data_IF_277984642872
#
_entry.id   IF_277984642872
#
_cell.length_a   1.000
_cell.length_b   1.000
_cell.length_c   1.000
_cell.angle_alpha   90.00
_cell.angle_beta   90.00
_cell.angle_gamma   90.00
#
_symmetry.space_group_name_H-M   'P 1'
#
loop_
_entity.id
_entity.type
_entity.pdbx_description
1 polymer ?
#
# COMPACT_ATOMS: atom_id res chain seq x y z
N UNK A 1 -41.97 15.46 2.38
CA UNK A 1 -40.53 15.53 1.30
C UNK A 1 -40.51 14.36 1.18
N UNK A 2 -40.65 13.98 -0.08
CA UNK A 2 -40.21 12.90 -0.80
C UNK A 2 -39.44 12.34 -0.50
N UNK A 3 -38.67 11.02 -0.07
CA UNK A 3 -38.19 9.83 0.09
C UNK A 3 -37.64 10.15 -1.31
N UNK A 4 -36.38 10.58 -1.70
CA UNK A 4 -36.01 10.74 -2.77
C UNK A 4 -34.87 9.49 -3.02
N UNK A 5 -35.11 8.71 -3.66
CA UNK A 5 -34.98 7.22 -4.24
C UNK A 5 -32.84 6.87 -3.58
N UNK A 6 -32.52 7.24 -2.29
CA UNK A 6 -31.34 6.80 -2.00
C UNK A 6 -31.03 5.54 -2.62
N UNK A 7 -29.65 5.82 -3.58
CA UNK A 7 -29.32 4.45 -4.39
C UNK A 7 -28.58 3.60 -3.29
N UNK A 8 -28.19 2.41 -4.08
CA UNK A 8 -28.13 1.33 -3.03
C UNK A 8 -26.46 1.41 -2.25
N UNK A 9 -26.48 1.23 -0.90
CA UNK A 9 -25.47 1.94 -0.11
C UNK A 9 -24.35 0.27 -0.42
N UNK A 10 -23.58 0.71 -1.01
CA UNK A 10 -22.21 -0.25 -1.43
C UNK A 10 -21.11 -0.37 0.44
N UNK A 11 -20.54 -1.11 0.83
CA UNK A 11 -19.54 -0.68 1.41
C UNK A 11 -18.13 -1.38 0.81
N UNK A 12 -16.93 -0.79 1.14
CA UNK A 12 -16.10 -1.01 0.28
C UNK A 12 -14.76 -1.38 1.45
N UNK A 13 -14.47 -2.75 1.70
CA UNK A 13 -13.52 -3.04 2.72
C UNK A 13 -12.16 -3.33 2.34
N UNK A 14 -11.36 -3.13 3.08
CA UNK A 14 -10.19 -3.06 3.08
C UNK A 14 -8.68 -2.36 3.96
N UNK A 15 -7.56 -3.00 3.91
CA UNK A 15 -6.46 -2.27 5.12
C UNK A 15 -6.34 -1.11 5.01
N UNK A 16 -7.47 -0.09 4.77
CA UNK A 16 -7.09 1.24 4.56
C UNK A 16 -7.02 2.15 5.17
N UNK A 17 -6.62 1.99 6.54
CA UNK A 17 -6.26 2.32 7.29
C UNK A 17 -5.24 2.12 8.26
N UNK A 18 -3.60 1.45 7.47
CA UNK A 18 -2.76 1.21 7.76
C UNK A 18 -1.49 1.93 7.36
N UNK A 19 -2.43 2.97 6.39
CA UNK A 19 -1.17 4.09 5.83
C UNK A 19 -0.10 3.23 4.74
N UNK A 20 -0.68 2.68 4.28
CA UNK A 20 0.13 1.56 3.15
C UNK A 20 -0.55 2.12 1.86
N UNK A 21 0.41 2.57 1.41
CA UNK A 21 0.16 3.65 -0.22
C UNK A 21 -0.27 2.70 -1.26
N UNK A 22 -0.12 1.33 -1.42
CA UNK A 22 -1.09 0.83 -2.08
C UNK A 22 -2.03 0.20 -1.66
N UNK A 23 -2.43 0.07 -0.61
CA UNK A 23 -3.93 -0.43 -0.24
C UNK A 23 -4.50 1.12 -0.71
N UNK A 24 -3.82 2.21 -0.13
CA UNK A 24 -4.79 3.41 -0.85
C UNK A 24 -5.27 3.18 -2.25
N UNK A 25 -4.03 3.27 -3.08
CA UNK A 25 -4.14 3.36 -4.42
C UNK A 25 -5.16 2.27 -5.05
N UNK A 26 -5.25 1.20 -4.39
CA UNK A 26 -6.15 0.16 -4.72
C UNK A 26 -7.57 0.62 -4.36
N UNK A 27 -7.78 1.16 -3.55
CA UNK A 27 -8.95 2.17 -3.10
C UNK A 27 -9.34 3.22 -3.70
N UNK A 28 -8.58 3.72 -4.12
CA UNK A 28 -8.90 5.14 -5.07
C UNK A 28 -9.06 4.31 -6.48
N UNK A 29 -8.63 3.49 -6.94
CA UNK A 29 -8.92 2.79 -8.30
C UNK A 29 -10.52 2.33 -8.10
N UNK A 30 -10.79 1.38 -7.15
CA UNK A 30 -12.09 0.67 -6.78
C UNK A 30 -13.06 1.89 -6.88
N UNK A 31 -13.12 2.98 -5.82
CA UNK A 31 -13.77 3.93 -6.08
C UNK A 31 -14.20 4.90 -7.35
N UNK A 32 -13.12 4.93 -7.64
CA UNK A 32 -12.95 5.37 -9.78
C UNK A 32 -14.27 4.60 -10.43
N UNK A 33 -13.60 3.76 -10.29
CA UNK A 33 -14.29 2.65 -11.09
C UNK A 33 -15.97 2.06 -10.84
N UNK A 34 -15.80 2.09 -9.21
CA UNK A 34 -17.46 1.93 -9.28
C UNK A 34 -18.19 3.30 -9.37
N UNK A 35 -17.75 4.85 -9.03
CA UNK A 35 -18.31 6.13 -10.00
C UNK A 35 -18.75 6.05 -11.24
N UNK A 36 -17.90 5.52 -12.12
CA UNK A 36 -17.77 5.34 -13.30
C UNK A 36 -18.99 4.33 -13.58
N UNK A 37 -19.04 3.08 -13.08
CA UNK A 37 -19.94 2.25 -13.54
C UNK A 37 -21.31 2.52 -13.11
N UNK A 38 -21.50 2.74 -12.35
CA UNK A 38 -22.48 2.66 -10.86
C UNK A 38 -22.57 4.02 -10.35
N UNK A 39 -22.66 5.47 -10.97
CA UNK A 39 -22.94 6.77 -10.34
C UNK A 39 -24.05 6.65 -9.27
N UNK A 40 -25.10 5.65 -9.31
CA UNK A 40 -26.01 5.67 -8.59
C UNK A 40 -25.94 5.28 -7.10
N UNK A 41 -25.19 4.48 -7.02
CA UNK A 41 -24.36 3.92 -5.61
C UNK A 41 -24.14 5.04 -4.39
N UNK A 42 -24.21 4.86 -3.06
CA UNK A 42 -23.70 5.59 -2.48
C UNK A 42 -22.83 4.35 -1.85
N UNK A 43 -20.79 5.16 -1.91
CA UNK A 43 -19.85 3.90 -1.62
C UNK A 43 -19.63 3.86 0.04
N UNK A 44 -19.10 3.76 0.97
CA UNK A 44 -18.87 4.18 2.47
C UNK A 44 -17.76 2.87 2.43
N UNK A 45 -16.41 3.94 2.55
CA UNK A 45 -15.10 2.61 2.42
C UNK A 45 -15.17 2.60 3.77
N UNK A 46 -14.71 1.36 4.16
CA UNK A 46 -14.50 0.57 5.59
C UNK A 46 -13.03 0.11 5.79
N UNK A 47 -12.83 0.33 6.79
CA UNK A 47 -11.49 -0.25 7.64
C UNK A 47 -11.33 -1.11 9.05
N UNK A 48 -10.43 -1.76 9.24
CA UNK A 48 -10.65 -2.29 10.71
C UNK A 48 -10.60 -1.66 11.63
N UNK A 49 -10.28 -0.68 11.64
CA UNK A 49 -10.43 0.62 12.97
C UNK A 49 -10.99 1.69 12.53
N UNK A 50 -10.58 2.12 10.99
CA UNK A 50 -11.30 3.47 9.92
C UNK A 50 -9.79 4.07 10.58
N UNK A 51 -10.35 5.17 10.06
CA UNK A 51 -9.52 7.07 10.40
C UNK A 51 -10.61 8.19 10.10
N UNK A 52 -10.21 8.95 10.90
CA UNK A 52 -11.07 10.00 11.04
C UNK A 52 -10.56 11.59 9.99
N UNK A 53 -8.75 10.95 9.90
CA UNK A 53 -8.36 12.00 8.80
C UNK A 53 -7.76 11.41 7.60
N UNK A 54 -7.69 11.49 6.28
CA UNK A 54 -7.24 11.08 5.42
C UNK A 54 -5.96 10.32 5.73
N UNK A 55 -5.43 9.39 5.36
CA UNK A 55 -3.84 9.16 5.46
C UNK A 55 -3.06 10.40 5.10
N UNK A 56 -2.06 10.86 5.06
CA UNK A 56 -1.30 11.83 4.45
C UNK A 56 -1.08 11.16 2.66
N UNK A 57 -1.17 12.29 1.84
CA UNK A 57 -1.66 12.59 0.65
C UNK A 57 -2.89 11.50 0.25
N UNK A 58 -3.97 10.73 0.91
CA UNK A 58 -4.73 10.47 1.09
C UNK A 58 -6.08 11.44 0.44
N UNK A 59 -6.35 12.18 -0.04
CA UNK A 59 -7.87 13.32 -0.07
C UNK A 59 -9.08 12.83 -0.52
N UNK A 60 -9.14 11.43 -0.22
CA UNK A 60 -10.17 11.03 -0.27
C UNK A 60 -11.12 10.83 1.17
N UNK A 61 -12.31 10.24 1.20
CA UNK A 61 -13.26 9.93 2.31
C UNK A 61 -12.78 9.36 3.76
N UNK A 62 -12.59 10.06 4.62
CA UNK A 62 -12.03 8.97 6.27
C UNK A 62 -12.69 7.29 5.76
N UNK A 63 -12.40 6.23 5.93
CA UNK A 63 -12.45 5.20 5.87
C UNK A 63 -12.91 5.07 7.21
N UNK A 64 -14.23 4.59 7.47
CA UNK A 64 -15.06 4.42 8.76
C UNK A 64 -14.73 2.92 9.64
N UNK A 65 -14.78 2.81 10.82
CA UNK A 65 -14.50 1.39 11.18
C UNK A 65 -15.31 0.65 11.20
N UNK A 66 -14.87 -0.84 10.88
CA UNK A 66 -15.74 -1.41 10.64
C UNK A 66 -16.45 -2.28 11.42
N UNK A 67 -16.63 -1.89 12.87
CA UNK A 67 -17.68 -1.76 13.95
C UNK A 67 -18.65 -0.78 13.79
N UNK A 68 -18.61 0.37 12.77
CA UNK A 68 -19.69 0.92 12.41
C UNK A 68 -21.01 0.50 12.31
N UNK A 69 -20.65 -0.38 11.15
CA UNK A 69 -21.60 -1.31 10.66
C UNK A 69 -22.51 -1.81 11.08
N UNK A 70 -22.16 -2.34 12.33
CA UNK A 70 -23.17 -3.11 13.54
C UNK A 70 -23.83 -2.01 14.75
N UNK A 71 -23.03 -0.79 15.28
CA UNK A 71 -23.61 -0.05 15.85
C UNK A 71 -24.30 1.93 15.45
N UNK A 72 -23.61 1.81 14.02
CA UNK A 72 -24.35 3.14 13.40
C UNK A 72 -25.22 2.29 12.89
N UNK A 73 -25.99 1.00 12.80
CA UNK A 73 -27.04 0.27 11.89
C UNK A 73 -26.93 0.68 10.42
N UNK A 74 -25.60 0.58 10.32
CA UNK A 74 -25.20 0.82 8.00
C UNK A 74 -25.86 -0.20 7.69
N UNK A 75 -27.00 -0.36 7.52
CA UNK A 75 -27.74 -1.68 6.56
C UNK A 75 -27.05 -1.20 5.14
N UNK A 76 -26.03 -2.42 4.63
CA UNK A 76 -25.37 -2.35 3.43
C UNK A 76 -26.35 -3.00 2.53
N UNK A 77 -26.27 -2.51 1.56
CA UNK A 77 -26.95 -3.58 0.38
C UNK A 77 -25.79 -4.23 -0.03
N UNK A 78 -24.84 -4.38 -0.45
CA UNK A 78 -23.67 -5.18 -0.43
C UNK A 78 -22.31 -4.52 0.38
N UNK A 79 -21.33 -5.80 0.35
CA UNK A 79 -20.09 -5.36 1.05
C UNK A 79 -19.13 -5.94 -0.12
N UNK A 80 -18.24 -5.04 -0.66
CA UNK A 80 -17.12 -5.76 -1.15
C UNK A 80 -15.85 -5.69 -0.83
N UNK A 81 -15.22 -6.89 -0.66
CA UNK A 81 -14.14 -6.92 0.79
C UNK A 81 -13.02 -7.24 -0.49
N UNK A 82 -11.59 -6.49 -0.33
CA UNK A 82 -10.69 -6.32 -1.71
C UNK A 82 -9.27 -6.10 -0.69
N UNK A 83 -8.29 -6.27 -1.48
CA UNK A 83 -7.03 -6.06 -0.85
C UNK A 83 -6.00 -7.48 -0.28
N UNK A 84 -5.48 -7.23 0.75
CA UNK A 84 -5.07 -8.39 1.51
C UNK A 84 -5.27 -8.89 2.21
N UNK A 85 -6.66 -9.02 2.33
CA UNK A 85 -7.04 -9.56 3.46
C UNK A 85 -7.34 -11.05 3.31
N UNK A 86 -6.77 -11.48 2.59
CA UNK A 86 -6.75 -13.27 3.20
C UNK A 86 -5.64 -13.60 4.03
N UNK A 87 -5.23 -12.95 4.94
CA UNK A 87 -4.41 -13.37 6.37
C UNK A 87 -5.50 -13.73 7.82
N UNK A 88 -4.62 -14.84 7.56
CA UNK A 88 -4.57 -15.11 9.20
C UNK A 88 -5.10 -14.10 10.50
N UNK A 89 -5.27 -14.76 11.45
CA UNK A 89 -4.89 -13.66 12.37
C UNK A 89 -3.60 -13.33 12.66
N UNK A 90 -2.44 -14.04 12.70
CA UNK A 90 -0.92 -13.45 12.71
C UNK A 90 -0.87 -12.73 11.82
N UNK A 91 -1.79 -12.61 10.01
CA UNK A 91 -0.94 -11.87 9.18
C UNK A 91 -1.93 -10.84 9.40
N UNK A 92 -3.15 -10.38 10.41
CA UNK A 92 -3.82 -9.50 10.91
C UNK A 92 -2.84 -8.47 12.00
N UNK A 93 -2.01 -9.50 12.55
CA UNK A 93 -1.28 -8.79 13.78
C UNK A 93 0.07 -7.60 13.23
N UNK A 94 0.51 -8.77 12.16
CA UNK A 94 1.39 -8.07 11.57
C UNK A 94 1.43 -6.34 10.88
N UNK A 95 0.45 -6.52 10.35
CA UNK A 95 -0.34 -5.35 9.56
C UNK A 95 -0.85 -4.47 10.68
N UNK A 96 -1.28 -4.83 11.91
CA UNK A 96 -1.77 -4.01 13.30
C UNK A 96 -1.00 -3.89 14.49
N UNK A 97 0.64 -4.15 14.54
CA UNK A 97 1.42 -4.89 15.51
C UNK A 97 0.92 -3.44 16.73
N UNK A 98 -0.10 -2.91 16.51
CA UNK A 98 -0.36 -1.68 17.63
C UNK A 98 -1.56 -2.56 18.34
N UNK A 99 -2.34 -3.38 17.77
CA UNK A 99 -3.31 -3.31 18.15
C UNK A 99 -4.10 -5.06 17.50
N UNK A 100 -3.58 -5.86 17.94
CA UNK A 100 -3.57 -7.30 17.62
C UNK A 100 -4.46 -7.63 18.39
N UNK A 101 -4.96 -7.92 19.46
CA UNK A 101 -5.62 -8.32 20.43
C UNK A 101 -7.24 -8.14 20.00
N UNK A 102 -7.32 -6.17 19.88
CA UNK A 102 -8.14 -5.58 19.64
C UNK A 102 -8.54 -6.25 18.52
N UNK A 103 -7.99 -6.49 17.19
CA UNK A 103 -8.54 -7.16 15.87
C UNK A 103 -8.95 -8.75 16.09
N UNK A 104 -8.62 -9.51 17.10
CA UNK A 104 -9.22 -10.72 17.09
C UNK A 104 -10.78 -10.16 18.02
N UNK A 105 -10.39 -9.51 19.38
CA UNK A 105 -11.40 -9.41 19.74
C UNK A 105 -13.23 -8.92 19.30
N UNK A 106 -12.52 -8.42 17.65
CA UNK A 106 -13.25 -7.74 16.76
C UNK A 106 -14.04 -9.07 15.80
N UNK A 107 -13.14 -10.18 15.85
CA UNK A 107 -13.21 -10.86 14.66
C UNK A 107 -13.02 -10.47 12.88
N UNK A 108 -11.82 -9.45 13.23
CA UNK A 108 -11.46 -8.97 11.56
C UNK A 108 -11.19 -9.66 10.76
N UNK A 109 -10.71 -10.41 11.21
CA UNK A 109 -10.27 -11.93 10.14
C UNK A 109 -11.23 -12.50 9.62
N UNK A 110 -11.88 -13.14 10.72
CA UNK A 110 -13.57 -14.04 10.34
C UNK A 110 -14.34 -12.70 9.65
N UNK A 111 -14.45 -11.75 9.90
CA UNK A 111 -15.30 -10.67 9.08
C UNK A 111 -15.06 -10.58 7.64
N UNK A 112 -13.22 -10.67 7.19
CA UNK A 112 -12.88 -10.51 6.16
C UNK A 112 -12.34 -11.64 5.25
N UNK A 113 -12.95 -12.98 6.48
CA UNK A 113 -12.49 -14.27 5.13
C UNK A 113 -14.10 -14.83 5.17
N UNK A 114 -15.07 -14.35 6.02
CA UNK A 114 -16.34 -14.90 6.25
C UNK A 114 -17.70 -13.69 5.19
N UNK A 115 -17.33 -12.43 5.45
CA UNK A 115 -18.17 -11.48 5.74
C UNK A 115 -19.41 -11.29 6.77
N UNK A 116 -19.28 -12.37 7.83
CA UNK A 116 -20.12 -12.20 9.09
C UNK A 116 -18.89 -12.15 10.33
N UNK A 117 -20.22 -11.45 11.14
CA UNK A 117 -19.74 -10.88 12.30
C UNK A 117 -20.71 -11.78 13.17
N UNK A 118 -20.27 -12.14 14.37
CA UNK A 118 -20.86 -13.02 15.42
C UNK A 118 -21.78 -13.92 14.77
N UNK A 119 -21.80 -14.45 13.57
CA UNK A 119 -22.62 -15.67 12.87
C UNK A 119 -23.38 -14.74 11.93
N UNK A 120 -23.98 -13.71 11.80
CA UNK A 120 -24.22 -12.41 11.12
C UNK A 120 -24.19 -11.83 9.96
N UNK A 121 -24.74 -11.65 8.67
CA UNK A 121 -23.74 -11.32 8.07
C UNK A 121 -23.59 -9.53 7.74
N UNK A 122 -22.87 -9.51 7.45
CA UNK A 122 -22.43 -8.10 7.53
C UNK A 122 -22.84 -6.69 6.37
N UNK A 123 -23.91 -7.72 5.33
CA UNK A 123 -24.85 -6.43 4.06
C UNK A 123 -25.49 -7.91 4.17
N UNK A 124 -26.45 -7.87 2.79
CA UNK A 124 -27.39 -8.24 1.90
C UNK A 124 -26.58 -9.29 0.98
N UNK A 125 -25.57 -8.86 0.60
CA UNK A 125 -24.56 -9.09 -0.57
C UNK A 125 -23.42 -9.10 0.37
N UNK A 126 -22.15 -10.25 -0.01
CA UNK A 126 -21.26 -9.91 0.61
C UNK A 126 -19.94 -9.97 -1.25
N UNK A 127 -19.21 -9.65 -1.91
CA UNK A 127 -18.79 -9.58 -2.55
C UNK A 127 -16.94 -9.39 -2.76
N UNK A 128 -16.39 -10.51 -3.06
CA UNK A 128 -14.97 -11.31 -2.91
C UNK A 128 -13.92 -10.59 -4.24
N UNK A 129 -13.53 -9.48 -4.42
CA UNK A 129 -13.14 -8.90 -5.21
C UNK A 129 -11.64 -8.29 -5.22
N UNK A 130 -10.92 -8.70 -6.61
CA UNK A 130 -9.08 -8.77 -6.10
C UNK A 130 -8.77 -8.82 -5.35
N UNK A 131 -9.05 -10.04 -4.25
CA UNK A 131 -8.86 -10.58 -3.21
C UNK A 131 -7.38 -10.93 -3.51
N UNK A 132 -5.96 -10.63 -1.94
CA UNK A 132 -5.18 -11.31 -2.03
C UNK A 132 -4.42 -11.65 -0.63
N UNK A 133 -3.35 -12.70 -0.64
CA UNK A 133 -2.55 -12.73 0.53
C UNK A 133 -1.06 -12.44 0.24
N UNK A 134 -0.51 -12.02 1.34
CA UNK A 134 1.12 -11.83 0.21
C UNK A 134 1.73 -13.43 0.44
N UNK A 135 2.26 -13.61 -0.46
CA UNK A 135 3.08 -14.99 -0.85
C UNK A 135 3.65 -15.88 0.22
N UNK A 136 4.07 -15.29 1.72
CA UNK A 136 4.94 -15.60 2.43
C UNK A 136 3.79 -16.32 3.60
N UNK A 137 2.31 -15.47 3.33
CA UNK A 137 1.42 -15.89 4.90
C UNK A 137 0.58 -17.35 4.42
N UNK A 138 0.28 -17.70 5.49
CA UNK A 138 -0.74 -18.79 5.55
C UNK A 138 -2.15 -18.07 5.25
N UNK A 139 -2.85 -18.15 4.11
CA UNK A 139 -4.17 -18.07 4.00
C UNK A 139 -5.48 -18.65 4.70
N UNK A 140 -6.12 -18.17 5.48
CA UNK A 140 -7.45 -18.74 5.66
C UNK A 140 -8.19 -18.76 4.22
N UNK A 141 -8.43 -20.07 3.90
CA UNK A 141 -9.96 -19.77 2.83
C UNK A 141 -11.38 -20.23 3.39
N UNK A 142 -11.03 -20.62 4.63
CA UNK A 142 -12.27 -21.56 5.26
C UNK A 142 -13.61 -21.11 4.99
N UNK A 143 -13.88 -19.92 4.66
CA UNK A 143 -14.97 -19.22 4.35
C UNK A 143 -15.69 -18.36 3.21
N UNK A 144 -14.53 -19.17 2.45
CA UNK A 144 -14.62 -18.72 0.86
C UNK A 144 -15.40 -19.92 0.05
N UNK A 145 -15.26 -21.73 0.48
CA UNK A 145 -16.04 -22.47 -0.66
C UNK A 145 -17.56 -22.52 -0.49
N UNK A 146 -17.62 -22.15 -2.32
CA UNK A 146 -18.89 -22.33 -2.68
C UNK A 146 -19.37 -20.39 -2.95
N UNK A 147 -18.34 -19.62 -2.68
CA UNK A 147 -18.21 -18.82 -3.15
C UNK A 147 -17.65 -18.01 -4.51
N UNK A 148 -18.55 -16.88 -5.34
CA UNK A 148 -17.83 -16.28 -6.30
C UNK A 148 -16.38 -15.53 -5.54
N UNK A 149 -15.27 -15.85 -5.79
CA UNK A 149 -13.87 -14.80 -5.29
C UNK A 149 -13.30 -14.39 -6.58
N UNK A 150 -13.32 -13.24 -6.82
CA UNK A 150 -12.47 -12.86 -7.67
C UNK A 150 -10.69 -12.18 -7.14
N UNK A 151 -9.74 -13.03 -7.41
CA UNK A 151 -8.54 -12.99 -7.09
C UNK A 151 -7.79 -12.21 -7.95
N UNK A 152 -6.46 -11.70 -7.60
CA UNK A 152 -5.59 -10.74 -7.73
C UNK A 152 -4.51 -11.77 -8.79
N UNK A 153 -4.16 -12.73 -8.80
CA UNK A 153 -3.00 -13.65 -8.73
C UNK A 153 -3.42 -15.01 -9.23
N UNK A 154 -2.47 -15.70 -9.62
CA UNK A 154 -2.61 -17.11 -10.23
C UNK A 154 -2.14 -17.81 -8.75
N UNK A 155 -1.09 -17.23 -7.79
CA UNK A 155 -0.56 -17.99 -6.38
C UNK A 155 -2.45 -18.03 -5.98
N UNK A 156 -2.91 -16.66 -5.14
CA UNK A 156 -4.14 -16.68 -4.40
C UNK A 156 -4.67 -17.95 -5.27
N UNK A 157 -5.02 -17.86 -6.91
CA UNK A 157 -6.08 -18.70 -7.47
C UNK A 157 -5.61 -19.83 -6.79
N UNK A 158 -4.40 -20.62 -6.95
CA UNK A 158 -4.25 -21.85 -6.97
C UNK A 158 -4.60 -22.47 -5.12
N UNK A 159 -3.74 -21.42 -4.52
CA UNK A 159 -4.65 -22.15 -2.89
C UNK A 159 -5.99 -21.85 -2.38
N UNK A 160 -6.89 -20.24 -3.23
CA UNK A 160 -8.50 -20.92 -2.87
C UNK A 160 -9.10 -22.46 -3.71
N UNK A 161 -8.51 -22.45 -4.68
CA UNK A 161 -9.05 -23.51 -5.55
C UNK A 161 -10.37 -23.22 -6.16
N UNK A 162 -10.89 -24.02 -6.80
CA UNK A 162 -12.35 -24.43 -7.00
C UNK A 162 -12.78 -23.22 -8.53
N UNK A 163 -13.91 -22.26 -7.58
CA UNK A 163 -14.31 -21.40 -8.65
C UNK A 163 -13.60 -19.86 -8.49
N UNK A 164 -12.65 -19.76 -7.97
CA UNK A 164 -11.88 -18.50 -7.71
C UNK A 164 -11.39 -18.26 -8.68
N UNK A 165 -11.63 -16.87 -9.88
CA UNK A 165 -11.36 -16.59 -10.70
C UNK A 165 -10.36 -15.41 -10.68
N UNK A 166 -9.20 -15.68 -11.77
CA UNK A 166 -8.22 -13.99 -11.28
C UNK A 166 -8.78 -12.78 -12.07
N UNK A 167 -8.78 -11.82 -11.46
CA UNK A 167 -9.48 -10.59 -12.15
C UNK A 167 -8.27 -9.94 -12.67
N UNK A 168 -6.80 -10.15 -11.90
CA UNK A 168 -5.50 -9.13 -11.66
C UNK A 168 -5.91 -8.21 -10.87
N UNK A 169 -4.91 -7.25 -10.52
CA UNK A 169 -5.02 -5.83 -9.83
C UNK A 169 -5.23 -5.07 -10.00
N UNK A 170 -6.11 -4.49 -9.34
CA UNK A 170 -6.58 -3.14 -10.09
C UNK A 170 -5.60 -2.18 -9.58
N UNK A 171 -4.79 -1.94 -9.08
CA UNK A 171 -3.58 -1.12 -9.37
C UNK A 171 -3.06 -0.50 -10.22
N UNK A 172 -3.30 -2.02 -11.52
CA UNK A 172 -2.90 -1.79 -12.80
C UNK A 172 -3.63 -0.49 -13.57
N UNK A 173 -4.98 -0.17 -12.91
CA UNK A 173 -5.76 1.06 -13.46
C UNK A 173 -5.63 2.23 -12.85
N UNK A 174 -4.38 2.43 -12.44
CA UNK A 174 -3.74 3.39 -11.61
C UNK A 174 -3.79 5.16 -12.73
N UNK A 175 -3.37 4.54 -13.59
CA UNK A 175 -3.61 6.01 -14.98
C UNK A 175 -4.91 5.99 -15.35
N UNK A 176 -6.05 5.94 -14.39
CA UNK A 176 -7.35 6.65 -14.42
C UNK A 176 -7.93 7.50 -13.79
N UNK A 177 -7.01 7.06 -12.72
CA UNK A 177 -7.11 8.03 -10.99
C UNK A 177 -5.87 9.32 -11.13
N UNK A 178 -4.80 8.86 -11.72
CA UNK A 178 -4.17 10.18 -11.28
C UNK A 178 -3.86 10.59 -13.06
N UNK A 179 -4.35 11.90 -12.86
CA UNK A 179 -4.06 12.78 -14.19
C UNK A 179 -2.47 12.62 -14.42
N UNK A 180 -2.44 13.19 -15.40
CA UNK A 180 -0.63 13.10 -15.99
C UNK A 180 -0.15 14.39 -15.92
N UNK A 181 -0.89 15.07 -15.77
CA UNK A 181 -0.47 17.08 -16.50
C UNK A 181 -0.42 17.57 -14.84
N UNK A 182 -1.77 16.53 -13.36
CA UNK A 182 -1.67 16.83 -12.24
C UNK A 182 -0.03 16.43 -11.43
N UNK A 183 0.45 15.23 -11.94
CA UNK A 183 1.61 14.64 -12.03
C UNK A 183 2.78 15.16 -12.38
N UNK A 184 2.69 15.70 -13.14
CA UNK A 184 4.17 16.23 -13.68
C UNK A 184 3.79 17.57 -13.09
N UNK A 185 3.15 18.43 -12.75
CA UNK A 185 3.14 19.79 -11.79
C UNK A 185 3.10 19.52 -10.41
N UNK A 186 3.22 18.35 -9.80
CA UNK A 186 3.69 17.61 -9.05
C UNK A 186 4.72 17.16 -8.16
N UNK A 187 5.26 16.56 -9.70
CA UNK A 187 6.87 16.09 -10.04
C UNK A 187 8.17 17.52 -10.01
N UNK A 188 7.18 18.80 -10.28
CA UNK A 188 7.78 20.05 -10.75
C UNK A 188 7.97 20.56 -9.48
N UNK A 189 6.89 20.67 -8.37
CA UNK A 189 7.11 21.08 -6.79
C UNK A 189 8.07 20.39 -6.15
N UNK A 190 7.72 19.29 -6.45
CA UNK A 190 8.91 18.29 -5.38
C UNK A 190 10.03 18.55 -5.62
N UNK A 191 10.25 18.62 -6.87
CA UNK A 191 11.73 19.26 -7.37
C UNK A 191 12.13 20.31 -6.66
N UNK A 192 11.65 21.22 -6.74
CA UNK A 192 11.91 23.03 -6.42
C UNK A 192 11.63 22.93 -4.78
N UNK A 193 11.27 22.29 -3.76
CA UNK A 193 11.56 21.62 -2.33
C UNK A 193 12.38 20.81 -2.52
N UNK A 194 13.24 20.34 -2.92
CA UNK A 194 14.55 19.56 -3.11
C UNK A 194 14.08 18.10 -2.67
N UNK A 195 13.12 18.02 -2.72
CA UNK A 195 12.47 16.59 -2.61
C UNK A 195 13.17 15.33 -3.54
N UNK A 196 13.10 15.56 -4.99
CA UNK A 196 13.27 15.07 -6.21
C UNK A 196 14.23 15.72 -7.03
N UNK A 197 15.40 14.97 -7.35
CA UNK A 197 16.52 15.19 -7.95
C UNK A 197 16.13 15.80 -9.46
N UNK A 198 16.97 16.54 -10.29
CA UNK A 198 16.70 17.43 -11.47
C UNK A 198 17.42 15.71 -12.24
N UNK A 199 16.99 15.84 -13.35
CA UNK A 199 16.76 14.62 -14.39
C UNK A 199 16.80 13.63 -14.27
N UNK A 200 17.83 12.24 -15.06
CA UNK A 200 17.45 11.32 -15.04
C UNK A 200 17.34 10.34 -13.48
N UNK A 201 16.05 9.78 -13.25
CA UNK A 201 16.07 9.42 -11.87
C UNK A 201 15.80 7.90 -12.00
N UNK A 202 16.77 6.94 -11.24
CA UNK A 202 16.18 5.21 -11.16
C UNK A 202 14.98 5.22 -9.87
N UNK A 203 14.39 4.61 -9.73
CA UNK A 203 13.60 4.68 -8.50
C UNK A 203 13.71 3.17 -7.87
N UNK A 204 14.11 2.81 -7.09
CA UNK A 204 14.07 1.52 -6.11
C UNK A 204 13.23 1.90 -4.57
N UNK A 205 12.22 0.92 -5.28
CA UNK A 205 10.83 0.58 -4.00
C UNK A 205 11.62 -0.27 -3.53
N UNK A 206 11.48 -0.13 -2.00
CA UNK A 206 11.96 -1.03 -0.80
C UNK A 206 10.86 -0.85 0.23
N UNK A 207 9.59 -1.09 0.03
CA UNK A 207 8.42 -1.61 0.81
C UNK A 207 8.89 -2.70 1.70
N UNK A 208 9.61 -4.14 1.14
CA UNK A 208 9.71 -5.06 1.64
C UNK A 208 11.25 -5.45 1.73
N UNK A 209 11.82 -6.01 2.85
CA UNK A 209 13.11 -6.49 2.75
C UNK A 209 13.36 -7.11 1.31
N UNK A 210 14.88 -7.37 0.47
CA UNK A 210 14.86 -8.05 -0.08
C UNK A 210 15.76 -9.60 0.94
N UNK A 211 15.31 -10.43 0.79
CA UNK A 211 15.49 -11.61 0.57
C UNK A 211 15.95 -12.79 -0.46
N UNK A 212 16.89 -13.72 -0.65
CA UNK A 212 17.95 -13.70 0.38
C UNK A 212 19.05 -12.29 0.51
N UNK A 213 19.84 -12.34 1.15
CA UNK A 213 20.42 -11.60 1.48
C UNK A 213 22.00 -11.28 -0.02
N UNK A 214 22.07 -12.70 0.01
CA UNK A 214 22.57 -12.24 -1.82
C UNK A 214 22.18 -11.65 -2.62
N UNK A 215 21.06 -11.57 -2.96
CA UNK A 215 20.07 -11.08 -3.90
C UNK A 215 20.47 -9.35 -3.66
N UNK A 216 19.97 -9.04 -2.01
CA UNK A 216 20.09 -8.08 -1.80
C UNK A 216 21.53 -7.06 -2.03
N UNK A 217 22.79 -8.13 -1.73
CA UNK A 217 24.06 -7.59 -2.16
C UNK A 217 24.19 -7.70 -3.84
N UNK A 218 24.24 -8.68 -4.18
CA UNK A 218 23.66 -8.40 -5.74
C UNK A 218 23.06 -7.13 -6.53
N UNK A 219 21.94 -6.60 -5.95
CA UNK A 219 21.17 -5.80 -6.33
C UNK A 219 21.86 -4.25 -6.19
N UNK A 220 22.40 -4.45 -4.89
CA UNK A 220 23.52 -3.48 -4.54
C UNK A 220 24.50 -2.73 -5.13
N UNK A 221 25.02 -3.95 -5.34
CA UNK A 221 26.13 -3.71 -6.59
C UNK A 221 25.83 -3.36 -7.96
N UNK A 222 24.95 -3.97 -8.24
CA UNK A 222 24.63 -3.61 -9.86
C UNK A 222 24.02 -2.33 -9.87
N UNK A 223 23.43 -2.08 -8.74
CA UNK A 223 22.80 -0.46 -8.75
C UNK A 223 23.74 0.48 -8.72
N UNK A 224 24.77 0.47 -7.62
CA UNK A 224 26.38 1.00 -7.53
C UNK A 224 27.26 1.33 -9.08
N UNK A 225 26.58 -0.12 -9.51
CA UNK A 225 27.60 -0.33 -10.99
C UNK A 225 27.13 0.80 -12.15
N UNK A 226 25.68 0.47 -12.21
CA UNK A 226 24.86 1.65 -13.02
C UNK A 226 25.19 3.57 -12.63
N UNK A 227 24.76 3.59 -11.34
CA UNK A 227 25.68 4.99 -10.72
C UNK A 227 26.27 5.07 -10.92
N UNK A 228 27.65 4.16 -11.33
CA UNK A 228 28.75 4.70 -11.71
C UNK A 228 28.98 4.79 -13.20
N UNK A 229 28.56 3.98 -14.03
CA UNK A 229 28.27 4.07 -15.75
C UNK A 229 27.63 5.28 -15.91
N UNK A 230 26.70 5.99 -15.16
CA UNK A 230 25.54 7.04 -15.63
C UNK A 230 25.51 7.69 -14.36
N UNK A 231 26.69 8.83 -14.51
CA UNK A 231 26.67 9.76 -13.47
C UNK A 231 25.51 10.94 -13.79
N UNK A 232 24.99 11.03 -14.73
CA UNK A 232 23.14 11.73 -14.84
C UNK A 232 22.29 11.01 -14.11
N UNK A 233 22.33 9.63 -13.56
CA UNK A 233 21.37 9.16 -13.23
C UNK A 233 21.21 9.40 -11.62
N UNK A 234 20.72 9.97 -11.11
CA UNK A 234 20.02 9.80 -9.78
C UNK A 234 19.35 8.64 -9.12
N UNK A 235 19.76 7.86 -7.84
CA UNK A 235 18.87 7.18 -7.43
C UNK A 235 17.95 7.73 -6.31
N UNK A 236 16.60 7.06 -5.93
CA UNK A 236 15.30 7.74 -5.52
C UNK A 236 15.10 6.45 -4.57
N UNK A 237 15.13 6.33 -3.48
CA UNK A 237 14.51 5.36 -2.56
C UNK A 237 13.51 5.28 -1.72
N UNK A 238 12.68 5.29 -2.15
CA UNK A 238 11.34 5.11 -1.73
C UNK A 238 10.71 4.14 -0.87
N UNK A 239 9.43 3.85 -0.46
CA UNK A 239 8.36 2.52 0.14
C UNK A 239 7.07 3.37 0.45
N UNK A 240 6.16 2.13 0.10
CA UNK A 240 5.13 2.48 -0.34
C UNK A 240 4.30 2.30 0.93
N UNK A 241 5.06 1.25 2.13
CA UNK A 241 4.57 1.61 3.22
C UNK A 241 5.62 2.70 4.47
N UNK A 242 4.87 3.71 4.51
CA UNK A 242 5.36 5.14 5.27
C UNK A 242 5.81 4.18 6.71
N UNK A 243 4.99 3.51 7.33
CA UNK A 243 4.75 3.31 8.56
C UNK A 243 5.70 1.42 9.14
N UNK A 244 6.47 1.11 8.11
CA UNK A 244 7.43 0.28 8.16
C UNK A 244 8.56 0.28 7.93
N UNK A 245 9.22 0.10 8.53
CA UNK A 245 10.62 0.96 8.87
C UNK A 245 11.82 0.61 7.89
N UNK A 246 12.25 1.26 7.12
CA UNK A 246 12.90 0.76 5.91
C UNK A 246 13.79 -0.25 6.00
N UNK A 247 13.86 -1.58 6.39
CA UNK A 247 14.81 -2.65 6.63
C UNK A 247 15.04 -3.25 5.23
N UNK A 248 15.35 -2.01 4.25
CA UNK A 248 15.35 -2.68 3.04
C UNK A 248 16.62 -3.52 3.14
N UNK A 249 18.04 -2.98 4.11
CA UNK A 249 19.04 -4.12 4.08
C UNK A 249 19.99 -3.24 3.20
N UNK A 250 19.12 -2.42 2.60
CA UNK A 250 20.23 -2.57 0.57
C UNK A 250 21.45 -1.22 1.20
N UNK A 251 22.08 -1.37 1.50
CA UNK A 251 22.84 0.27 1.93
C UNK A 251 23.48 0.69 0.83
N UNK A 252 23.07 1.24 -0.06
CA UNK A 252 23.45 2.21 -1.16
C UNK A 252 24.60 3.39 -0.98
N UNK A 253 24.38 3.54 0.48
CA UNK A 253 25.33 4.54 0.88
C UNK A 253 27.00 4.06 1.06
N UNK A 254 27.50 5.06 0.11
CA UNK A 254 29.11 5.26 0.36
C UNK A 254 29.43 6.23 -0.61
N UNK A 255 30.86 6.13 -1.42
CA UNK A 255 30.88 7.09 -2.60
C UNK A 255 30.09 7.50 -3.33
N UNK A 256 28.70 7.66 -2.78
CA UNK A 256 27.79 7.50 -4.17
C UNK A 256 26.58 8.70 -3.65
N UNK A 257 27.27 9.36 -1.97
CA UNK A 257 26.16 9.83 -1.69
C UNK A 257 25.52 10.91 -2.03
N UNK A 258 26.14 11.58 -2.96
CA UNK A 258 25.18 13.06 -3.51
C UNK A 258 24.00 12.67 -4.78
N UNK A 259 24.33 11.09 -5.40
CA UNK A 259 23.26 10.90 -6.04
C UNK A 259 21.99 9.90 -5.71
N UNK A 260 22.14 9.50 -3.88
CA UNK A 260 21.10 8.83 -3.76
C UNK A 260 20.54 10.15 -2.64
N UNK A 261 19.06 9.83 -3.05
CA UNK A 261 17.92 10.70 -2.51
C UNK A 261 16.75 9.50 -1.95
N UNK A 262 16.78 9.97 -0.70
CA UNK A 262 15.77 9.20 -0.19
C UNK A 262 14.38 10.28 -0.04
N UNK A 263 13.13 9.63 -0.64
CA UNK A 263 12.12 10.09 -0.45
C UNK A 263 11.62 10.27 1.18
N UNK A 264 10.87 11.20 1.47
CA UNK A 264 10.83 11.43 3.06
C UNK A 264 9.46 11.02 3.63
N UNK A 265 9.29 10.07 4.10
CA UNK A 265 8.25 8.85 4.73
C UNK A 265 6.71 9.70 4.99
N UNK A 266 6.55 11.39 5.00
CA UNK A 266 5.43 11.79 4.81
C UNK A 266 5.20 12.67 3.63
N UNK A 267 5.94 12.21 2.55
CA UNK A 267 5.18 12.14 0.76
C UNK A 267 3.75 11.63 0.96
N UNK A 268 3.03 11.32 0.45
CA UNK A 268 1.88 10.94 -0.37
C UNK A 268 1.51 9.82 -1.28
N UNK A 269 0.70 9.55 -1.36
CA UNK A 269 0.61 8.82 -2.64
C UNK A 269 0.75 9.20 -4.20
N UNK A 270 0.09 10.57 -4.36
CA UNK A 270 0.21 11.70 -5.36
C UNK A 270 1.40 12.15 -5.75
N UNK A 271 2.36 12.41 -4.51
CA UNK A 271 3.91 12.49 -4.45
C UNK A 271 4.70 10.89 -4.84
N UNK A 272 4.36 9.56 -5.06
CA UNK A 272 4.92 9.14 -5.38
C UNK A 272 4.39 8.48 -6.56
N UNK A 273 3.61 8.75 -6.93
CA UNK A 273 2.92 8.34 -8.17
C UNK A 273 3.39 9.68 -9.43
N UNK A 274 4.02 10.94 -9.01
CA UNK A 274 4.46 11.54 -9.53
C UNK A 274 6.14 11.85 -9.44
N UNK A 275 6.65 10.90 -8.86
CA UNK A 275 8.12 10.28 -8.74
C UNK A 275 7.88 9.01 -9.44
N UNK A 276 7.31 8.63 -9.69
CA UNK A 276 7.26 7.28 -10.08
C UNK A 276 6.98 7.56 -12.03
N UNK A 277 6.21 8.45 -12.07
CA UNK A 277 5.27 8.75 -13.95
C UNK A 277 7.03 9.63 -13.99
N UNK A 278 7.36 10.29 -13.75
CA UNK A 278 8.78 10.85 -13.81
C UNK A 278 9.90 10.29 -13.98
N UNK A 279 9.84 8.93 -13.55
CA UNK A 279 11.43 7.77 -14.09
C UNK A 279 12.01 7.15 -14.98
N UNK A 280 13.13 7.30 -15.20
CA UNK A 280 13.92 7.10 -16.34
C UNK A 280 13.45 4.74 -15.87
N UNK A 281 13.43 4.16 -14.85
CA UNK A 281 13.00 3.20 -14.60
C UNK A 281 12.96 3.21 -13.07
N UNK A 282 11.97 1.93 -13.04
CA UNK A 282 11.77 1.74 -10.88
C UNK A 282 12.15 -0.21 -11.21
N UNK A 283 13.07 -0.23 -9.80
CA UNK A 283 12.89 -1.48 -9.41
C UNK A 283 12.36 -1.42 -8.71
N UNK A 284 11.08 -2.48 -8.85
CA UNK A 284 10.38 -2.64 -7.35
C UNK A 284 10.31 -4.10 -7.07
N UNK A 285 9.79 -3.82 -5.22
CA UNK A 285 10.37 -5.02 -3.91
C UNK A 285 8.64 -6.08 -4.17
N UNK A 286 7.83 -4.70 -4.48
CA UNK A 286 6.40 -5.32 -4.04
C UNK A 286 5.81 -5.39 -5.39
N UNK A 287 4.73 -6.35 -5.45
CA UNK A 287 3.71 -6.17 -6.84
C UNK A 287 2.85 -5.27 -6.82
N UNK A 288 2.87 -4.03 -6.03
CA UNK A 288 1.77 -3.44 -6.13
C UNK A 288 2.78 -1.99 -6.42
N UNK A 289 4.60 -1.58 -6.38
CA UNK A 289 5.12 -0.84 -6.79
C UNK A 289 5.30 -1.09 -8.31
N UNK A 290 5.37 -2.38 -8.67
CA UNK A 290 5.60 -2.76 -10.11
C UNK A 290 4.39 -2.73 -10.86
N UNK A 291 3.08 -2.81 -10.06
CA UNK A 291 1.56 -2.29 -10.95
C UNK A 291 1.67 -0.90 -11.16
N UNK A 292 1.63 -0.19 -10.16
CA UNK A 292 2.20 1.21 -10.19
C UNK A 292 2.97 1.72 -10.80
N UNK A 293 3.71 1.40 -11.31
CA UNK A 293 4.42 1.66 -12.15
C UNK A 293 4.63 1.75 -13.20
N UNK A 294 3.97 0.29 -13.65
CA UNK A 294 3.43 0.06 -14.65
C UNK A 294 2.45 0.33 -15.79
N UNK A 295 1.54 1.02 -14.78
CA UNK A 295 -0.03 1.95 -14.93
C UNK A 295 0.30 3.10 -15.21
N UNK A 296 1.70 3.82 -14.60
CA UNK A 296 2.00 5.27 -14.77
C UNK A 296 2.85 5.28 -15.87
N UNK A 297 2.89 4.41 -16.83
CA UNK A 297 4.13 4.07 -18.01
C UNK A 297 5.32 4.06 -17.64
N UNK A 298 5.94 3.82 -16.47
CA UNK A 298 6.93 3.84 -16.37
C UNK A 298 7.88 2.37 -16.57
N UNK A 299 9.03 2.12 -17.29
CA UNK A 299 9.50 0.82 -17.38
C UNK A 299 9.73 0.31 -16.12
N UNK A 300 9.68 -0.59 -15.53
CA UNK A 300 9.88 -1.25 -14.29
C UNK A 300 10.46 -2.89 -14.28
N UNK A 301 11.70 -3.39 -13.61
CA UNK A 301 11.91 -4.58 -13.28
C UNK A 301 11.39 -5.07 -12.16
N UNK A 302 10.92 -6.11 -11.56
CA UNK A 302 10.05 -6.42 -10.41
C UNK A 302 11.39 -7.33 -9.90
N UNK A 303 11.48 -7.35 -8.27
CA UNK A 303 11.89 -8.43 -7.75
C UNK A 303 11.02 -9.31 -7.00
N UNK A 304 11.35 -10.73 -8.03
CA UNK A 304 10.00 -11.64 -7.00
C UNK A 304 10.73 -12.39 -6.29
N UNK A 305 9.86 -12.90 -5.36
CA UNK A 305 9.53 -13.72 -4.49
C UNK A 305 10.76 -15.10 -4.86
N UNK A 306 12.00 -15.44 -4.82
CA UNK A 306 12.84 -16.22 -5.41
C UNK A 306 13.78 -16.15 -6.10
N UNK A 307 13.83 -14.84 -6.42
CA UNK A 307 14.76 -14.28 -7.39
C UNK A 307 16.23 -14.76 -6.80
N UNK A 308 17.37 -15.41 -7.59
CA UNK A 308 18.65 -16.17 -6.78
C UNK A 308 19.42 -14.97 -7.31
N UNK A 309 19.24 -15.14 -8.66
CA UNK A 309 20.44 -14.50 -9.83
C UNK A 309 20.43 -13.24 -10.04
N UNK A 310 21.77 -12.82 -9.60
CA UNK A 310 21.94 -11.37 -9.49
C UNK A 310 22.19 -10.77 -11.22
N UNK A 311 22.60 -12.00 -11.64
CA UNK A 311 22.78 -11.69 -13.13
C UNK A 311 22.01 -11.43 -13.46
N UNK A 312 20.87 -12.00 -13.98
CA UNK A 312 20.10 -12.12 -14.75
C UNK A 312 18.95 -10.71 -14.24
N UNK A 313 19.12 -10.00 -13.50
CA UNK A 313 18.63 -9.43 -12.70
C UNK A 313 19.48 -7.86 -12.95
N UNK A 314 20.53 -7.93 -13.47
CA UNK A 314 21.09 -6.70 -13.41
C UNK A 314 21.66 -7.16 -15.26
N UNK A 315 21.05 -7.42 -16.15
CA UNK A 315 20.80 -8.30 -17.15
C UNK A 315 19.17 -7.42 -17.62
N UNK A 316 18.40 -7.98 -16.60
CA UNK A 316 16.83 -6.60 -16.48
C UNK A 316 17.06 -5.73 -16.33
N UNK A 317 17.86 -4.83 -15.46
CA UNK A 317 18.37 -3.65 -15.45
C UNK A 317 18.74 -2.63 -16.66
N UNK A 318 19.88 -3.45 -17.22
CA UNK A 318 20.64 -2.71 -18.29
C UNK A 318 19.79 -3.29 -19.45
N UNK A 319 18.62 -3.71 -19.63
CA UNK A 319 17.91 -3.91 -20.75
C UNK A 319 16.29 -2.65 -20.71
N UNK A 320 16.52 -1.79 -19.52
CA UNK A 320 15.38 -1.21 -19.11
C UNK A 320 16.09 0.31 -18.88
N UNK A 321 17.42 0.08 -18.26
CA UNK A 321 17.68 1.64 -18.76
C UNK A 321 17.86 2.37 -19.28
N UNK A 322 18.71 1.73 -20.89
CA UNK A 322 19.05 2.76 -21.99
C UNK A 322 18.00 3.44 -22.86
N UNK A 323 16.60 2.38 -22.64
CA UNK A 323 16.20 2.62 -23.82
C UNK A 323 14.69 2.44 -23.01
N UNK A 324 13.97 2.13 -21.71
CA UNK A 324 13.22 2.00 -21.06
C UNK A 324 11.63 1.87 -21.83
N UNK A 325 11.07 0.58 -22.68
CA UNK A 325 9.81 0.43 -23.04
C UNK A 325 9.15 0.20 -21.86
N UNK A 326 8.17 0.97 -21.55
CA UNK A 326 6.74 0.50 -20.48
C UNK A 326 6.37 -0.85 -20.54
N UNK A 327 5.94 -1.25 -19.82
CA UNK A 327 5.49 -3.30 -19.30
C UNK A 327 3.85 -2.84 -20.23
N UNK A 328 3.84 -3.62 -21.64
CA UNK A 328 2.51 -3.77 -21.81
C UNK A 328 1.43 -4.19 -20.84
N UNK A 329 0.68 -3.59 -20.66
CA UNK A 329 -0.53 -3.16 -19.11
C UNK A 329 -1.51 -3.95 -20.19
N UNK A 330 -2.05 -3.81 -21.59
CA UNK A 330 -3.61 -3.89 -22.03
C UNK A 330 -4.31 -4.74 -22.45
N UNK A 331 -3.74 -6.03 -22.09
CA UNK A 331 -3.96 -7.28 -21.46
C UNK A 331 -4.88 -7.51 -20.15
N UNK A 332 -4.13 -7.05 -18.92
CA UNK A 332 -4.27 -6.81 -17.65
C UNK A 332 -5.91 -5.99 -17.68
N UNK A 333 -5.30 -4.25 -18.42
CA UNK A 333 -6.41 -3.48 -18.29
C UNK A 333 -7.72 -4.15 -18.61
N UNK A 334 -7.78 -4.63 -19.85
CA UNK A 334 -8.74 -5.37 -20.82
C UNK A 334 -9.65 -6.40 -19.62
N UNK A 335 -8.74 -7.15 -18.54
CA UNK A 335 -9.23 -8.89 -18.10
C UNK A 335 -9.93 -7.48 -16.95
N UNK A 336 -9.58 -6.86 -16.20
CA UNK A 336 -9.92 -6.01 -15.17
C UNK A 336 -11.32 -5.09 -15.67
N UNK A 337 -11.36 -4.61 -16.94
CA UNK A 337 -12.49 -3.92 -17.18
C UNK A 337 -13.85 -4.91 -17.35
N UNK A 338 -13.27 -6.38 -17.86
CA UNK A 338 -14.28 -7.19 -18.03
C UNK A 338 -14.99 -7.60 -16.05
N UNK A 339 -13.90 -7.53 -15.72
CA UNK A 339 -14.40 -7.75 -13.93
C UNK A 339 -15.23 -6.94 -13.34
N UNK A 340 -14.67 -5.72 -13.58
CA UNK A 340 -15.29 -4.43 -12.49
C UNK A 340 -16.68 -4.23 -13.80
N UNK A 341 -17.01 -4.62 -14.88
CA UNK A 341 -18.11 -4.70 -15.20
C UNK A 341 -18.79 -5.67 -14.94
N UNK A 342 -18.84 -7.05 -15.10
CA UNK A 342 -19.29 -8.00 -13.58
C UNK A 342 -19.66 -7.88 -12.39
N UNK A 343 -18.59 -6.91 -11.64
CA UNK A 343 -18.96 -6.42 -10.30
C UNK A 343 -20.01 -5.75 -10.53
N UNK A 344 -20.01 -4.52 -11.08
CA UNK A 344 -21.08 -3.63 -11.54
C UNK A 344 -22.26 -3.64 -11.87
N UNK A 345 -22.77 -5.03 -12.30
CA UNK A 345 -23.73 -5.99 -12.85
C UNK A 345 -24.44 -6.39 -11.47
N UNK A 346 -23.00 -7.29 -10.67
CA UNK A 346 -23.42 -7.74 -9.51
C UNK A 346 -24.27 -7.30 -8.40
N UNK A 347 -24.13 -5.82 -7.94
CA UNK A 347 -24.44 -4.77 -7.28
C UNK A 347 -26.08 -4.39 -7.51
N UNK A 348 -26.56 -4.50 -6.09
CA UNK A 348 -28.18 -4.33 -6.02
C UNK A 348 -28.37 -3.06 -7.13
N UNK A 349 -29.58 -3.15 -7.51
CA UNK A 349 -29.76 -2.00 -8.14
C UNK A 349 -31.06 -1.04 -7.86
N UNK A 350 -31.85 -1.25 -6.39
CA UNK A 350 -32.92 -0.92 -5.76
C UNK A 350 -32.09 -1.15 -4.30
N UNK A 351 -32.22 0.54 -3.50
CA UNK A 351 -31.65 0.07 -1.88
C UNK A 351 -32.75 -1.09 -1.01
N UNK A 352 -32.50 -1.96 -0.34
CA UNK A 352 -33.26 -2.61 0.43
C UNK A 352 -33.66 -1.45 1.31
N UNK A 353 -35.44 -1.57 1.88
CA UNK A 353 -35.91 -0.80 2.92
C UNK A 353 -35.01 -0.99 3.90
N UNK A 354 -34.18 0.25 4.76
CA UNK A 354 -33.56 0.13 6.16
C UNK A 354 -34.97 0.24 6.97
N UNK A 355 -34.78 -0.99 7.77
CA UNK A 355 -36.42 -0.86 8.80
C UNK A 355 -35.47 0.05 9.89
N UNK A 356 -36.45 0.54 10.92
CA UNK A 356 -35.58 1.50 11.54
C UNK A 356 -34.48 0.95 12.76
N UNK A 357 -33.46 1.28 12.56
CA UNK A 357 -32.51 0.51 13.24
C UNK A 357 -31.99 0.76 14.57
N UNK A 358 -32.16 -0.11 15.25
CA UNK A 358 -31.69 0.67 16.94
C UNK A 358 -30.40 1.28 17.36
N UNK A 359 -30.74 2.27 17.18
CA UNK A 359 -29.45 3.15 18.28
C UNK A 359 -28.42 2.70 18.64
N UNK A 360 -27.72 2.48 18.58
CA UNK A 360 -26.29 1.81 19.24
C UNK A 360 -26.35 2.47 20.39
N UNK A 361 -25.50 2.26 21.27
CA UNK A 361 -25.65 2.54 22.67
C UNK A 361 -24.14 4.07 22.55
N UNK A 362 -24.31 4.59 23.15
CA UNK A 362 -23.19 5.95 23.27
C UNK A 362 -22.09 5.64 23.49
N UNK A 363 -22.24 4.57 24.67
CA UNK A 363 -20.64 4.13 25.21
C UNK A 363 -19.84 3.33 24.62
N UNK A 364 -20.41 2.37 23.77
CA UNK A 364 -19.63 1.86 22.29
C UNK A 364 -19.16 2.62 21.70
N UNK A 365 -20.10 3.67 21.09
CA UNK A 365 -19.69 4.66 20.16
C UNK A 365 -18.15 5.73 21.09
N UNK A 366 -19.08 5.89 22.00
CA UNK A 366 -17.54 6.89 22.70
C UNK A 366 -15.98 6.12 22.87
N UNK A 367 -16.22 4.43 23.20
CA UNK A 367 -15.26 3.33 23.32
C UNK A 367 -14.68 4.05 22.06
N UNK A 368 -14.82 3.31 20.67
CA UNK A 368 -14.57 3.11 19.80
C UNK A 368 -13.81 4.43 19.14
N UNK A 369 -14.40 5.60 19.15
CA UNK A 369 -13.85 6.98 18.85
C UNK A 369 -12.67 7.20 20.06
N UNK A 370 -12.57 6.62 21.03
CA UNK A 370 -11.10 6.85 22.11
C UNK A 370 -10.22 5.84 21.50
N UNK A 371 -10.63 4.63 20.69
CA UNK A 371 -9.95 3.32 20.64
C UNK A 371 -8.67 3.92 19.09
N UNK A 372 -10.31 4.46 18.46
CA UNK A 372 -9.63 5.11 17.33
C UNK A 372 -8.34 6.22 17.56
N UNK A 373 -9.02 7.30 18.32
CA UNK A 373 -7.79 8.35 18.72
C UNK A 373 -6.47 7.85 19.08
N UNK A 374 -6.34 6.80 19.79
CA UNK A 374 -5.37 6.49 20.48
C UNK A 374 -4.29 4.84 19.42
N UNK A 375 -4.83 4.74 18.77
CA UNK A 375 -4.68 4.14 17.29
C UNK A 375 -4.40 4.95 16.09
N UNK A 376 -4.43 6.25 15.91
CA UNK A 376 -4.29 7.65 15.24
C UNK A 376 -3.00 8.11 15.97
N UNK A 377 -2.98 8.37 16.98
CA UNK A 377 -1.84 8.99 18.19
C UNK A 377 -0.57 7.71 17.45
N UNK A 378 -0.79 7.02 18.07
CA UNK A 378 0.20 5.90 17.97
C UNK A 378 0.64 5.38 16.75
N UNK A 379 0.24 5.76 15.46
CA UNK A 379 0.59 5.62 14.16
C UNK A 379 2.03 6.94 13.76
N UNK A 380 0.69 8.08 14.14
CA UNK A 380 1.77 9.18 14.50
C UNK A 380 3.03 9.48 14.53
N UNK A 381 3.12 8.55 16.29
CA UNK A 381 4.34 8.95 16.98
C UNK A 381 5.04 7.62 16.61
N UNK A 382 4.77 6.84 15.87
CA UNK A 382 5.71 5.47 15.01
C UNK A 382 5.82 5.90 13.98
N UNK A 383 5.39 7.04 12.83
CA UNK A 383 6.01 7.41 11.99
C UNK A 383 7.36 8.83 12.21
N UNK A 384 6.80 9.46 13.66
CA UNK A 384 7.74 10.12 14.17
C UNK A 384 8.99 9.72 14.33
N UNK A 385 8.80 8.55 15.08
CA UNK A 385 10.09 7.57 15.35
C UNK A 385 10.94 7.23 14.29
N UNK A 386 10.67 6.84 13.69
CA UNK A 386 10.87 6.43 12.23
C UNK A 386 11.62 7.41 11.24
N UNK A 387 11.23 8.61 11.67
CA UNK A 387 11.81 10.07 11.22
C UNK A 387 12.87 10.09 11.94
N UNK A 388 13.07 10.03 13.09
CA UNK A 388 13.95 10.34 13.61
C UNK A 388 15.01 9.15 13.85
N UNK A 389 14.72 8.16 13.65
CA UNK A 389 15.66 7.25 13.23
C UNK A 389 16.58 7.50 11.83
N UNK A 390 15.68 7.23 11.00
CA UNK A 390 16.54 7.78 9.64
C UNK A 390 17.23 9.13 9.98
N UNK A 391 17.07 9.97 10.54
CA UNK A 391 17.62 11.18 10.88
C UNK A 391 18.85 10.98 11.90
N UNK A 392 18.76 10.13 12.70
CA UNK A 392 19.81 9.67 13.41
C UNK A 392 21.28 9.41 12.52
N UNK A 393 20.27 8.36 11.83
CA UNK A 393 21.19 7.38 10.95
C UNK A 393 21.79 7.81 10.09
N UNK A 394 20.88 9.09 9.28
CA UNK A 394 21.64 10.12 8.19
C UNK A 394 22.80 10.74 9.07
N UNK A 395 22.52 11.44 10.39
CA UNK A 395 23.62 12.36 10.97
C UNK A 395 25.03 11.24 11.31
N UNK A 396 24.66 9.98 11.69
CA UNK A 396 25.50 9.12 12.22
C UNK A 396 26.57 8.76 10.64
N UNK A 397 25.78 8.83 9.56
CA UNK A 397 26.59 8.68 8.23
C UNK A 397 27.31 9.53 7.86
N UNK A 398 27.19 10.92 8.52
CA UNK A 398 27.42 12.22 7.68
C UNK A 398 28.95 12.33 8.18
N UNK A 399 29.73 12.96 7.18
CA UNK A 399 31.34 12.66 7.38
C UNK A 399 31.73 13.48 8.44
N UNK A 400 31.44 14.87 8.85
CA UNK A 400 31.57 15.22 9.69
C UNK A 400 31.32 14.67 11.22
N UNK A 401 30.69 13.30 11.28
CA UNK A 401 29.75 12.57 12.69
C UNK A 401 31.46 11.52 12.65
N UNK A 402 32.03 11.33 11.41
CA UNK A 402 32.80 9.98 10.99
C UNK A 402 34.13 10.62 11.57
N UNK A 403 34.44 11.96 11.37
CA UNK A 403 35.77 12.84 11.40
C UNK A 403 35.69 13.38 12.98
N UNK A 404 34.49 13.42 13.43
CA UNK A 404 34.21 13.45 14.73
C UNK A 404 34.35 12.36 15.81
N UNK A 405 34.13 11.52 15.42
CA UNK A 405 33.91 10.03 16.41
C UNK A 405 35.20 9.85 16.91
N UNK A 406 36.45 9.42 16.15
CA UNK A 406 37.59 9.01 16.48
C UNK A 406 38.38 10.11 17.39
N UNK A 407 37.94 11.39 17.34
CA UNK A 407 38.78 12.85 18.01
C UNK A 407 37.92 12.44 19.35
N UNK A 408 37.05 12.22 19.48
CA UNK A 408 35.92 12.61 20.37
C UNK A 408 36.06 10.79 21.31
N UNK A 409 36.42 9.74 20.60
CA UNK A 409 36.42 8.72 21.06
C UNK A 409 38.03 9.00 21.78
N UNK A 410 39.42 9.32 21.24
CA UNK A 410 40.21 9.88 21.57
C UNK A 410 40.45 10.75 22.48
N UNK A 411 39.65 11.46 22.83
CA UNK A 411 39.71 13.03 24.04
C UNK A 411 39.01 11.95 25.44
N UNK A 412 37.85 11.02 25.04
CA UNK A 412 37.77 10.56 25.74
C UNK A 412 38.29 9.24 26.81
N UNK A 413 39.35 8.52 25.99
CA UNK A 413 40.41 7.47 26.69
C UNK A 413 41.55 8.74 27.19
N UNK A 414 41.56 9.52 26.57
CA UNK A 414 42.73 10.75 27.22
C UNK A 414 41.91 11.11 28.90
N UNK A 415 40.86 11.70 28.94
CA UNK A 415 40.51 11.96 30.45
C UNK A 415 40.44 10.55 31.16
N UNK A 416 40.08 9.59 31.07
CA UNK A 416 40.20 8.13 31.70
C UNK A 416 41.80 7.83 31.71
N UNK A 417 42.70 8.54 31.48
CA UNK A 417 44.16 8.17 31.62
C UNK A 417 44.42 9.34 33.00
N UNK A 418 43.59 10.46 32.81
CA UNK A 418 44.26 11.00 33.75
C UNK A 418 43.10 10.97 35.16
N UNK A 419 42.27 10.06 35.43
CA UNK A 419 41.24 10.20 36.72
C UNK A 419 41.83 8.75 36.89
#
# INVERSE_FOLDING_TARGET
MDGADAGPLVGLFGAFDTGDLGEIALRRVFEAELRRRRPDIELVVLAPFGAERPVPGDEGRPARPLPSIATDGLGLDALIITGDVLSTDAGWAERYPVAPDALVERGVAALATTGMRGGRSAAEQVIWFAVGGTADMEVDVSGLTGRDVWVRDAATQQRIGGTAVQSGDPVVLASRVFDPDALRRRADLLHMCGGLPAGRRLILEVTRGVDPPALRDHLTETIRATLRSDPSLSLIVLSLNPTAPVRSGVDIRGPLGAQVHHLPVWVGLDDIAAALSGATAVVATTRTGEQLAAALGTPVVAIETGDTDGDALAQRLAAVLPHGNPVDITAAVTTLDGAFAELAERLPRVAVPRGDHVIADPAESALAILQRRLVDERIALQAELSRLQAEIEHLQASPEHRIARPIREGYQRWQRRRT
#
